data_IF_159625600765
#
_entry.id   IF_159625600765
#
_cell.length_a   1.000
_cell.length_b   1.000
_cell.length_c   1.000
_cell.angle_alpha   90.00
_cell.angle_beta   90.00
_cell.angle_gamma   90.00
#
_symmetry.space_group_name_H-M   'P 1'
#
loop_
_entity.id
_entity.type
_entity.pdbx_description
1 polymer ?
#
# COMPACT_ATOMS: atom_id res chain seq x y z
N UNK A 1 62.73 3.88 -18.32
CA UNK A 1 61.75 4.37 -18.00
C UNK A 1 60.84 4.35 -18.19
N UNK A 2 59.58 3.38 -18.52
CA UNK A 2 58.10 3.33 -19.34
C UNK A 2 57.24 3.80 -18.19
N UNK A 3 56.66 5.29 -19.09
CA UNK A 3 55.28 6.05 -17.93
C UNK A 3 53.89 5.11 -18.95
N UNK A 4 53.39 4.28 -17.97
CA UNK A 4 52.35 3.20 -17.92
C UNK A 4 50.93 3.90 -17.57
N UNK A 5 49.80 4.40 -18.86
CA UNK A 5 48.74 4.37 -18.35
C UNK A 5 47.78 3.78 -17.15
N UNK A 6 47.10 4.84 -17.07
CA UNK A 6 46.37 4.87 -16.08
C UNK A 6 44.92 5.53 -16.26
N UNK A 7 44.77 5.77 -17.62
CA UNK A 7 43.72 6.51 -18.32
C UNK A 7 42.35 5.08 -18.22
N UNK A 8 42.52 4.40 -18.38
CA UNK A 8 41.19 2.66 -18.67
C UNK A 8 40.62 2.41 -17.57
N UNK A 9 41.28 2.69 -16.22
CA UNK A 9 40.37 1.83 -15.28
C UNK A 9 39.30 3.32 -14.50
N UNK A 10 39.53 4.42 -14.76
CA UNK A 10 38.72 5.35 -14.25
C UNK A 10 37.24 5.54 -15.22
N UNK A 11 37.64 5.29 -16.81
CA UNK A 11 36.29 5.36 -17.15
C UNK A 11 35.27 3.77 -17.46
N UNK A 12 36.23 2.82 -16.95
CA UNK A 12 35.30 1.46 -16.38
C UNK A 12 34.43 1.54 -15.45
N UNK A 13 34.78 2.22 -14.37
CA UNK A 13 34.41 2.59 -13.02
C UNK A 13 33.00 3.29 -12.95
N UNK A 14 32.88 4.54 -14.39
CA UNK A 14 31.69 5.40 -14.65
C UNK A 14 30.54 4.32 -15.43
N UNK A 15 31.04 3.48 -16.17
CA UNK A 15 30.47 2.94 -17.21
C UNK A 15 29.63 1.72 -16.43
N UNK A 16 30.39 0.99 -15.25
CA UNK A 16 29.46 0.13 -13.87
C UNK A 16 28.63 1.03 -13.48
N UNK A 17 28.87 2.18 -12.56
CA UNK A 17 27.65 3.04 -12.04
C UNK A 17 26.80 3.22 -12.83
N UNK A 18 27.07 3.44 -14.28
CA UNK A 18 25.70 4.11 -15.17
C UNK A 18 24.40 2.99 -15.23
N UNK A 19 25.32 1.66 -14.98
CA UNK A 19 24.93 0.06 -15.65
C UNK A 19 23.81 -0.15 -14.22
N UNK A 20 24.09 0.01 -13.46
CA UNK A 20 23.66 0.09 -11.84
C UNK A 20 22.61 0.55 -11.91
N UNK A 21 23.06 1.98 -11.60
CA UNK A 21 21.71 2.83 -11.82
C UNK A 21 20.51 3.05 -12.63
N UNK A 22 20.43 2.40 -13.68
CA UNK A 22 19.56 2.54 -14.60
C UNK A 22 18.76 1.32 -13.95
N UNK A 23 19.67 0.33 -13.86
CA UNK A 23 18.94 -1.24 -13.47
C UNK A 23 17.90 -1.25 -12.32
N UNK A 24 18.34 -0.17 -11.52
CA UNK A 24 17.87 -0.05 -10.18
C UNK A 24 16.29 0.72 -10.24
N UNK A 25 16.74 2.14 -11.36
CA UNK A 25 15.45 2.81 -11.36
C UNK A 25 14.54 1.61 -12.60
N UNK A 26 14.32 1.10 -13.36
CA UNK A 26 13.95 0.39 -14.06
C UNK A 26 12.97 -1.22 -13.10
N UNK A 27 14.05 -1.31 -12.10
CA UNK A 27 13.76 -2.71 -11.22
C UNK A 27 11.60 -1.56 -10.75
N UNK A 28 11.85 -0.72 -9.67
CA UNK A 28 11.10 0.22 -8.79
C UNK A 28 9.56 0.15 -9.74
N UNK A 29 9.74 0.80 -11.25
CA UNK A 29 9.14 0.97 -12.12
C UNK A 29 7.88 -0.11 -13.08
N UNK A 30 8.68 -0.85 -12.69
CA UNK A 30 8.23 -2.86 -13.38
C UNK A 30 7.26 -2.74 -12.45
N UNK A 31 7.32 -3.14 -11.48
CA UNK A 31 6.40 -3.57 -9.79
C UNK A 31 5.34 -2.85 -10.02
N UNK A 32 5.21 -1.37 -9.94
CA UNK A 32 4.35 -0.56 -9.86
C UNK A 32 3.28 -0.42 -10.79
N UNK A 33 3.81 -1.15 -12.35
CA UNK A 33 3.06 -0.96 -13.20
C UNK A 33 2.26 -2.37 -13.41
N UNK A 34 2.77 -3.58 -12.99
CA UNK A 34 2.65 -4.57 -12.71
C UNK A 34 1.06 -4.81 -11.76
N UNK A 35 1.60 -4.47 -10.77
CA UNK A 35 0.31 -3.62 -9.37
C UNK A 35 -0.89 -3.00 -9.99
N UNK A 36 -0.22 -1.97 -11.16
CA UNK A 36 -1.40 -1.50 -11.72
C UNK A 36 -2.68 -1.97 -12.82
N UNK A 37 -1.85 -2.69 -13.46
CA UNK A 37 -2.61 -3.92 -14.59
C UNK A 37 -3.56 -4.95 -13.60
N UNK A 38 -2.52 -5.24 -12.81
CA UNK A 38 -3.27 -6.68 -11.61
C UNK A 38 -4.70 -5.92 -11.61
N UNK A 39 -4.61 -4.67 -10.70
CA UNK A 39 -5.58 -4.18 -10.57
C UNK A 39 -6.96 -3.70 -11.26
N UNK A 40 -6.16 -3.39 -12.83
CA UNK A 40 -7.42 -3.22 -13.64
C UNK A 40 -8.04 -4.21 -14.23
N UNK A 41 -7.73 -5.22 -14.56
CA UNK A 41 -8.05 -7.03 -14.16
C UNK A 41 -8.65 -7.28 -13.42
N UNK A 42 -8.56 -6.90 -12.21
CA UNK A 42 -9.21 -7.57 -10.94
C UNK A 42 -10.53 -6.23 -11.07
N UNK A 43 -10.52 -5.39 -11.52
CA UNK A 43 -11.61 -4.58 -11.70
C UNK A 43 -12.64 -5.09 -12.84
N UNK A 44 -12.00 -5.42 -14.09
CA UNK A 44 -12.95 -5.80 -15.14
C UNK A 44 -14.00 -7.23 -14.53
N UNK A 45 -12.90 -8.11 -13.71
CA UNK A 45 -13.39 -8.96 -13.19
C UNK A 45 -14.83 -8.89 -12.51
N UNK A 46 -14.88 -8.06 -11.71
CA UNK A 46 -16.00 -7.80 -10.80
C UNK A 46 -16.79 -6.79 -10.99
N UNK A 47 -16.45 -5.88 -12.40
CA UNK A 47 -17.10 -5.29 -13.06
C UNK A 47 -18.68 -5.26 -12.58
N UNK A 48 -19.26 -6.43 -13.52
CA UNK A 48 -20.66 -6.62 -13.84
C UNK A 48 -20.97 -6.62 -12.29
N UNK A 49 -20.51 -7.20 -11.16
CA UNK A 49 -21.03 -6.86 -9.90
C UNK A 49 -20.63 -5.59 -8.83
N UNK A 50 -19.80 -4.85 -9.61
CA UNK A 50 -20.17 -3.50 -9.26
C UNK A 50 -20.89 -3.00 -9.48
N UNK A 51 -21.62 -2.66 -10.59
CA UNK A 51 -22.80 -2.74 -11.30
C UNK A 51 -24.09 -2.39 -10.66
N UNK A 52 -24.07 -3.74 -10.53
CA UNK A 52 -25.50 -4.45 -9.66
C UNK A 52 -25.00 -5.47 -8.65
N UNK A 53 -25.81 -5.47 -7.48
CA UNK A 53 -25.55 -6.17 -6.37
C UNK A 53 -26.54 -5.88 -4.82
N UNK A 54 -26.27 -6.55 -4.07
CA UNK A 54 -27.17 -6.55 -3.05
C UNK A 54 -26.65 -5.24 -1.90
N UNK A 55 -25.20 -4.45 -2.69
CA UNK A 55 -24.85 -3.48 -1.55
C UNK A 55 -25.55 -2.18 -2.33
N UNK A 56 -26.26 -2.79 -3.38
CA UNK A 56 -26.79 -1.42 -4.32
C UNK A 56 -25.73 0.02 -4.20
N UNK A 57 -24.55 -0.45 -4.21
CA UNK A 57 -23.27 0.34 -4.19
C UNK A 57 -22.18 -0.18 -5.07
N UNK A 58 -21.47 0.69 -5.49
CA UNK A 58 -19.90 -0.28 -6.09
C UNK A 58 -19.13 -0.81 -5.46
N UNK A 59 -19.61 -2.30 -4.90
CA UNK A 59 -18.88 -2.53 -3.68
C UNK A 59 -18.77 -3.96 -3.72
N UNK A 60 -17.94 -4.69 -3.78
CA UNK A 60 -17.75 -6.83 -4.04
C UNK A 60 -17.22 -6.81 -2.85
N UNK A 61 -17.78 -7.63 -1.98
CA UNK A 61 -17.12 -8.72 -0.81
C UNK A 61 -16.58 -9.88 -1.26
N UNK A 62 -15.66 -10.33 -1.58
CA UNK A 62 -15.30 -11.63 -1.37
C UNK A 62 -14.63 -12.37 -0.31
N UNK A 63 -14.81 -13.06 0.39
CA UNK A 63 -14.91 -13.97 1.11
C UNK A 63 -14.74 -15.55 1.03
N UNK A 64 -13.72 -16.28 1.58
CA UNK A 64 -12.92 -17.51 1.46
C UNK A 64 -12.82 -17.90 2.74
N UNK A 65 -13.34 -19.16 3.33
CA UNK A 65 -12.99 -19.42 4.73
C UNK A 65 -12.06 -21.25 4.04
N UNK A 66 -11.35 -21.05 5.16
CA UNK A 66 -10.55 -22.36 5.04
C UNK A 66 -10.19 -22.80 6.29
N UNK A 67 -9.62 -24.24 7.26
CA UNK A 67 -9.68 -24.66 8.13
C UNK A 67 -8.73 -23.50 8.87
N UNK A 68 -7.74 -23.35 8.50
CA UNK A 68 -6.89 -22.29 8.90
C UNK A 68 -6.52 -20.86 8.35
N UNK A 69 -7.65 -20.81 7.83
CA UNK A 69 -7.53 -19.44 7.00
C UNK A 69 -8.60 -18.76 6.43
N UNK A 70 -9.17 -17.85 7.45
CA UNK A 70 -10.28 -16.62 7.10
C UNK A 70 -9.99 -15.38 5.97
N UNK A 71 -9.87 -15.72 4.93
CA UNK A 71 -9.95 -14.18 4.23
C UNK A 71 -11.45 -13.62 3.20
N UNK A 72 -10.89 -12.14 3.53
CA UNK A 72 -12.50 -11.59 2.72
C UNK A 72 -11.33 -9.90 2.32
N UNK A 73 -12.03 -10.17 0.89
CA UNK A 73 -11.10 -9.11 0.22
C UNK A 73 -12.02 -8.04 -0.14
N UNK A 74 -12.19 -6.50 -0.29
CA UNK A 74 -13.28 -5.89 -0.52
C UNK A 74 -12.62 -5.00 -1.84
N UNK A 75 -13.41 -4.78 -2.99
CA UNK A 75 -13.17 -4.10 -3.91
C UNK A 75 -14.01 -3.07 -4.31
N UNK A 76 -13.57 -1.69 -4.31
CA UNK A 76 -15.20 -0.27 -4.10
C UNK A 76 -14.66 0.34 -5.56
N UNK A 77 -15.33 1.43 -6.14
CA UNK A 77 -15.36 2.33 -6.74
C UNK A 77 -15.02 3.26 -5.74
N UNK A 78 -13.90 4.16 -5.79
CA UNK A 78 -14.02 5.43 -5.29
C UNK A 78 -14.52 6.56 -6.26
N UNK A 79 -15.62 7.09 -6.45
CA UNK A 79 -16.06 8.12 -7.32
C UNK A 79 -15.59 9.62 -6.97
N UNK A 80 -13.96 9.31 -7.02
CA UNK A 80 -13.32 10.48 -6.63
C UNK A 80 -11.99 10.99 -7.57
N UNK A 81 -11.04 12.09 -7.57
CA UNK A 81 -10.00 12.01 -8.53
C UNK A 81 -9.09 11.12 -7.61
N UNK A 82 -8.42 10.25 -8.77
CA UNK A 82 -7.67 8.98 -8.48
C UNK A 82 -6.45 10.02 -8.40
N UNK A 83 -6.06 10.88 -8.44
CA UNK A 83 -4.96 12.16 -8.22
C UNK A 83 -4.85 12.81 -6.72
N UNK A 84 -6.26 12.78 -6.60
CA UNK A 84 -6.35 13.50 -4.72
C UNK A 84 -6.27 12.18 -4.42
N UNK A 85 -6.71 11.49 -4.13
CA UNK A 85 -6.32 9.74 -3.12
C UNK A 85 -5.58 9.80 -2.80
N UNK A 86 -4.86 9.55 -3.88
CA UNK A 86 -2.88 9.27 -4.09
C UNK A 86 -2.86 10.36 -3.23
N UNK A 87 -2.51 11.37 -3.49
CA UNK A 87 -2.12 12.79 -2.72
C UNK A 87 -2.32 12.58 -1.32
N UNK A 88 -3.36 12.45 -0.89
CA UNK A 88 -3.77 12.74 0.47
C UNK A 88 -3.49 11.05 1.13
N UNK A 89 -3.73 10.40 0.83
CA UNK A 89 -3.46 8.77 1.59
C UNK A 89 -1.97 8.15 1.15
N UNK A 90 -1.21 8.71 0.40
CA UNK A 90 -0.06 8.24 -0.15
C UNK A 90 1.51 9.48 0.01
N UNK A 91 0.93 10.02 0.97
CA UNK A 91 1.92 11.31 1.48
C UNK A 91 2.46 11.05 2.43
N UNK A 92 3.71 11.33 2.31
CA UNK A 92 5.20 10.98 2.91
C UNK A 92 4.87 11.17 4.34
N UNK A 93 4.61 12.19 4.53
CA UNK A 93 4.22 13.27 5.98
C UNK A 93 2.90 12.99 6.48
N UNK A 94 1.62 13.28 5.80
CA UNK A 94 0.53 13.34 6.70
C UNK A 94 -0.47 11.79 6.21
N UNK A 95 -0.06 11.03 5.33
CA UNK A 95 -0.47 9.73 4.76
C UNK A 95 -0.80 9.06 5.50
N UNK A 96 0.01 8.69 6.37
CA UNK A 96 -0.49 7.67 8.04
C UNK A 96 -1.96 8.06 8.56
N UNK A 97 -1.44 9.56 9.08
CA UNK A 97 -2.44 10.29 9.88
C UNK A 97 -3.94 10.17 9.12
N UNK A 98 -3.90 10.40 8.07
CA UNK A 98 -4.90 10.60 6.84
C UNK A 98 -5.67 8.89 6.60
N UNK A 99 -4.96 8.05 6.95
CA UNK A 99 -5.39 6.44 7.01
C UNK A 99 -6.47 6.49 8.57
N UNK A 100 -5.68 6.74 9.85
CA UNK A 100 -6.14 6.87 10.64
C UNK A 100 -7.30 7.53 10.85
N UNK A 101 -7.55 8.67 10.29
CA UNK A 101 -8.94 9.16 9.87
C UNK A 101 -10.31 8.42 8.81
N UNK A 102 -9.30 7.81 8.11
CA UNK A 102 -10.53 6.66 7.68
C UNK A 102 -10.57 5.48 8.40
N UNK A 103 -9.61 5.05 8.96
CA UNK A 103 -9.91 3.60 10.07
C UNK A 103 -10.58 3.56 11.13
N UNK A 104 -10.31 4.85 11.75
CA UNK A 104 -11.28 5.26 12.93
C UNK A 104 -12.81 5.08 13.16
N UNK A 105 -12.95 5.32 11.84
CA UNK A 105 -14.69 5.48 11.44
C UNK A 105 -14.78 3.85 11.59
N UNK A 106 -14.22 2.71 11.55
CA UNK A 106 -14.77 1.55 11.79
C UNK A 106 -15.22 1.01 13.03
N UNK A 107 -16.29 0.38 13.64
CA UNK A 107 -16.96 0.45 14.89
C UNK A 107 -16.30 -0.42 15.88
N UNK A 108 -15.08 -1.28 15.11
CA UNK A 108 -13.60 -2.31 15.90
C UNK A 108 -12.56 -1.43 16.28
N UNK A 109 -12.60 -0.06 15.81
CA UNK A 109 -11.22 0.48 15.61
C UNK A 109 -11.46 1.09 16.57
N UNK A 110 -10.38 1.08 17.77
CA UNK A 110 -10.53 2.06 18.78
C UNK A 110 -9.98 2.95 18.97
N UNK A 111 -8.26 2.87 18.94
CA UNK A 111 -7.24 3.62 18.45
C UNK A 111 -6.67 3.29 17.05
N UNK A 112 -6.32 4.47 16.31
CA UNK A 112 -5.50 4.26 14.98
C UNK A 112 -4.87 5.67 15.43
N UNK A 113 -3.39 5.73 15.48
CA UNK A 113 -2.03 6.48 15.94
C UNK A 113 -0.81 6.31 14.79
N UNK A 114 -0.69 7.75 13.56
CA UNK A 114 0.57 7.03 12.97
C UNK A 114 1.87 7.78 13.90
N UNK A 115 2.73 6.82 13.71
CA UNK A 115 4.08 6.96 14.49
C UNK A 115 5.14 7.07 13.36
N UNK A 116 6.31 8.01 13.53
CA UNK A 116 7.49 7.23 12.73
C UNK A 116 8.42 6.42 13.05
N UNK A 117 8.62 4.78 12.75
CA UNK A 117 8.99 3.77 12.70
C UNK A 117 10.71 3.72 11.88
N UNK A 118 11.40 3.43 12.32
CA UNK A 118 12.77 3.26 11.49
C UNK A 118 12.97 3.42 9.79
N UNK A 119 11.97 2.35 9.37
CA UNK A 119 11.58 2.27 7.86
C UNK A 119 10.36 3.23 6.89
N UNK A 120 9.86 3.88 8.04
CA UNK A 120 8.69 4.98 7.61
C UNK A 120 7.89 5.40 8.35
N UNK A 121 6.61 6.01 7.98
CA UNK A 121 5.30 5.83 9.34
C UNK A 121 4.64 4.66 9.09
N UNK A 122 4.79 4.50 10.69
CA UNK A 122 3.77 3.45 11.36
C UNK A 122 2.71 3.35 11.62
N UNK A 123 1.51 2.62 11.25
CA UNK A 123 0.40 2.58 12.05
C UNK A 123 -0.06 1.85 13.07
N UNK A 124 0.02 2.46 14.59
CA UNK A 124 -0.55 2.01 15.43
C UNK A 124 -2.46 1.73 15.70
N UNK A 125 -2.42 0.55 15.75
CA UNK A 125 -3.97 0.29 15.32
C UNK A 125 -4.51 -0.70 16.81
N UNK A 126 -5.82 -0.67 17.09
CA UNK A 126 -6.26 -1.12 18.41
C UNK A 126 -7.90 -1.70 18.20
N UNK A 127 -7.80 -2.64 17.59
CA UNK A 127 -8.93 -3.44 17.71
C UNK A 127 -9.84 -4.32 18.77
N UNK A 128 -11.15 -3.44 18.83
CA UNK A 128 -12.03 -3.96 20.02
C UNK A 128 -13.53 -4.59 19.46
N UNK A 129 -13.99 -5.21 20.57
CA UNK A 129 -15.57 -5.21 20.11
C UNK A 129 -16.34 -4.19 19.64
N UNK A 130 -18.10 -4.46 19.40
CA UNK A 130 -18.93 -3.67 19.17
C UNK A 130 -19.81 -3.21 20.43
N UNK A 131 -18.58 -2.74 21.31
CA UNK A 131 -18.98 -2.39 22.87
C UNK A 131 -18.02 -1.27 23.33
N UNK A 132 -18.65 -1.21 24.24
CA UNK A 132 -17.24 -0.11 25.08
C UNK A 132 -16.43 -0.75 25.50
N UNK A 133 -15.09 -0.75 24.87
CA UNK A 133 -13.65 -1.27 25.59
C UNK A 133 -12.97 -0.30 26.12
N UNK A 134 -11.85 -0.58 27.08
CA UNK A 134 -10.74 0.00 27.14
C UNK A 134 -9.64 -0.50 26.25
N UNK A 135 -8.35 0.39 25.87
CA UNK A 135 -7.95 0.33 24.98
C UNK A 135 -6.55 -0.88 25.21
N UNK A 136 -6.24 -1.20 27.13
CA UNK A 136 -5.42 -2.59 27.43
C UNK A 136 -6.43 -4.22 26.70
N UNK A 137 -7.80 -3.82 26.86
CA UNK A 137 -8.64 -5.17 26.25
C UNK A 137 -8.59 -5.05 25.29
N UNK A 138 -8.12 -4.58 24.12
CA UNK A 138 -8.05 -4.34 22.58
C UNK A 138 -7.22 -4.98 21.95
N UNK A 139 -6.84 -5.46 20.87
CA UNK A 139 -6.43 -6.65 20.23
C UNK A 139 -5.40 -5.31 19.30
N UNK A 140 -4.09 -5.50 19.55
CA UNK A 140 -3.12 -4.27 18.95
C UNK A 140 -2.51 -5.14 17.52
N UNK A 141 -2.54 -3.87 16.84
CA UNK A 141 -1.49 -4.30 15.32
C UNK A 141 -0.88 -2.92 14.78
N UNK A 142 -0.08 -3.14 14.04
CA UNK A 142 1.11 -2.12 13.55
C UNK A 142 1.13 -2.78 12.10
N UNK A 143 1.39 -1.52 11.67
CA UNK A 143 1.27 -1.41 9.70
C UNK A 143 2.09 -1.03 9.61
#
# INVERSE_FOLDING_TARGET
MPMTSHRHTARRGWLAALVVAAGLCLSLSVHAADNAQALRDKYQTVAPQLADNVFHRPLVLESTEAPERLKSDIYSVLDYPFATVKSALGDPEHGASNWCDVLILHLNIKYCHATQGTDGSVLNVNLGRKVEDSLSSSYRLEF
#
